data_IF_360143855332
#
_entry.id   IF_360143855332
#
_cell.length_a   1.000
_cell.length_b   1.000
_cell.length_c   1.000
_cell.angle_alpha   90.00
_cell.angle_beta   90.00
_cell.angle_gamma   90.00
#
_symmetry.space_group_name_H-M   'P 1'
#
loop_
_entity.id
_entity.type
_entity.pdbx_description
1 polymer ?
#
# COMPACT_ATOMS: atom_id res chain seq x y z
N UNK A 1 -18.10 18.99 -11.59
CA UNK A 1 -17.40 19.39 -10.60
C UNK A 1 -16.43 18.66 -10.78
N UNK A 2 -15.22 18.72 -10.66
CA UNK A 2 -14.44 18.07 -10.88
C UNK A 2 -13.93 17.64 -9.42
N UNK A 3 -13.87 16.10 -8.76
CA UNK A 3 -13.72 15.54 -7.64
C UNK A 3 -12.43 15.12 -7.64
N UNK A 4 -11.77 16.21 -6.79
CA UNK A 4 -10.41 16.19 -6.96
C UNK A 4 -10.23 14.88 -5.46
N UNK A 5 -9.94 14.16 -5.74
CA UNK A 5 -9.29 13.25 -4.62
C UNK A 5 -8.35 13.95 -3.65
N UNK A 6 -8.24 13.48 -2.18
CA UNK A 6 -7.52 14.17 -1.54
C UNK A 6 -7.00 13.45 -0.66
N UNK A 7 -6.06 13.79 0.17
CA UNK A 7 -5.02 12.57 0.63
C UNK A 7 -6.14 12.31 2.07
N UNK A 8 -6.31 13.33 2.57
CA UNK A 8 -7.70 13.18 3.63
C UNK A 8 -8.77 12.22 3.27
N UNK A 9 -9.45 12.40 1.58
CA UNK A 9 -10.33 11.22 1.76
C UNK A 9 -9.77 9.83 1.86
N UNK A 10 -8.35 9.76 0.76
CA UNK A 10 -8.02 8.13 0.94
C UNK A 10 -7.57 8.00 2.58
N UNK A 11 -7.21 8.65 3.24
CA UNK A 11 -6.88 8.36 4.61
C UNK A 11 -8.40 8.00 5.14
N UNK A 12 -9.18 8.40 5.31
CA UNK A 12 -10.34 8.05 5.86
C UNK A 12 -10.99 6.96 5.70
N UNK A 13 -11.16 6.48 3.89
CA UNK A 13 -11.38 5.69 3.21
C UNK A 13 -10.64 4.12 3.51
N UNK A 14 -9.26 4.23 3.85
CA UNK A 14 -8.25 3.01 3.71
C UNK A 14 -8.31 2.63 5.44
N UNK A 15 -8.45 3.56 6.63
CA UNK A 15 -8.59 3.28 7.69
C UNK A 15 -9.72 2.71 8.57
N UNK A 16 -11.12 2.91 7.89
CA UNK A 16 -12.54 2.83 7.74
C UNK A 16 -12.63 1.43 7.05
N UNK A 17 -12.23 1.17 6.04
CA UNK A 17 -11.81 -0.46 5.16
C UNK A 17 -11.35 -1.19 5.05
N UNK A 18 -10.07 -0.55 5.66
CA UNK A 18 -8.56 -1.90 5.89
C UNK A 18 -8.33 -1.90 7.35
N UNK A 19 -9.26 -1.09 8.36
CA UNK A 19 -8.56 -1.16 9.34
C UNK A 19 -7.14 -0.88 9.57
N UNK A 20 -6.18 0.76 8.59
CA UNK A 20 -4.82 0.75 8.71
C UNK A 20 -4.61 2.13 10.10
N UNK A 21 -4.27 1.40 10.63
CA UNK A 21 -3.27 1.67 11.51
C UNK A 21 -2.32 2.88 11.66
N UNK A 22 -1.50 2.88 10.63
CA UNK A 22 -0.79 3.78 9.96
C UNK A 22 -0.87 3.83 8.74
N UNK A 23 -1.45 5.50 8.33
CA UNK A 23 -1.58 5.61 6.50
C UNK A 23 -1.09 7.37 6.53
N UNK A 24 0.10 7.06 5.77
CA UNK A 24 0.78 8.48 4.98
C UNK A 24 0.71 8.27 3.81
N UNK A 25 0.24 9.43 2.76
CA UNK A 25 -0.20 9.74 2.02
C UNK A 25 0.91 10.65 1.45
N UNK A 26 1.47 10.58 -0.10
CA UNK A 26 1.94 11.84 -0.46
C UNK A 26 1.96 12.37 -1.50
N UNK A 27 0.95 13.30 -2.10
CA UNK A 27 1.23 13.75 -3.83
C UNK A 27 2.33 13.88 -4.11
N UNK A 28 2.78 13.30 -5.54
CA UNK A 28 3.73 13.07 -6.13
C UNK A 28 3.82 14.09 -7.77
N UNK A 29 2.44 14.19 -7.76
CA UNK A 29 2.08 15.23 -8.99
C UNK A 29 2.43 16.69 -8.08
N UNK A 30 3.21 17.17 -7.60
CA UNK A 30 3.60 18.62 -7.10
C UNK A 30 1.63 19.32 -6.62
N UNK A 31 0.68 18.77 -6.31
CA UNK A 31 -0.35 19.76 -5.93
C UNK A 31 -1.50 19.75 -7.06
N UNK A 32 -1.28 18.52 -8.16
CA UNK A 32 -2.25 18.34 -9.09
C UNK A 32 -3.29 17.64 -8.65
N UNK A 33 -3.10 16.81 -7.89
CA UNK A 33 -4.33 15.71 -7.05
C UNK A 33 -3.65 14.23 -8.25
N UNK A 34 -3.08 13.98 -9.12
CA UNK A 34 -3.19 13.13 -10.09
C UNK A 34 -2.20 12.13 -9.71
N UNK A 35 -0.83 11.93 -9.30
CA UNK A 35 -0.58 10.94 -8.87
C UNK A 35 -0.04 10.92 -6.81
N UNK A 36 -0.35 9.93 -6.47
CA UNK A 36 -0.51 9.29 -5.26
C UNK A 36 0.55 8.16 -4.84
N UNK A 37 1.52 8.44 -3.84
CA UNK A 37 2.49 7.31 -3.02
C UNK A 37 1.54 7.44 -1.81
N UNK A 38 1.22 6.05 -1.31
CA UNK A 38 0.90 6.13 -0.24
C UNK A 38 1.31 4.96 0.43
N UNK A 39 1.68 4.85 1.83
CA UNK A 39 2.20 3.82 2.81
C UNK A 39 0.92 3.80 4.04
N UNK A 40 0.88 1.99 3.80
CA UNK A 40 -0.39 1.68 4.23
C UNK A 40 -0.03 0.97 5.41
N UNK A 41 -0.49 0.45 6.73
CA UNK A 41 0.36 -0.58 7.69
C UNK A 41 -1.30 -0.89 8.32
N UNK A 42 -1.47 -1.99 7.69
CA UNK A 42 -2.32 -2.56 8.76
C UNK A 42 -2.28 -4.22 9.20
N UNK A 43 -3.47 -4.13 10.23
CA UNK A 43 -2.71 -5.93 10.36
C UNK A 43 -3.81 -6.98 9.80
N UNK A 44 -4.99 -6.14 8.60
CA UNK A 44 -5.34 -6.92 7.47
C UNK A 44 -4.65 -7.64 6.61
N UNK A 45 -3.39 -6.97 6.79
CA UNK A 45 -2.21 -7.87 5.37
C UNK A 45 -1.80 -9.03 6.06
N UNK A 46 -1.48 -9.11 7.51
CA UNK A 46 -1.15 -10.58 8.02
C UNK A 46 -1.72 -11.17 7.29
N UNK A 47 -0.45 -12.44 7.19
CA UNK A 47 -1.07 -14.26 6.47
C UNK A 47 -1.39 -13.56 5.31
N UNK A 48 -1.79 -12.07 4.71
CA UNK A 48 -1.77 -11.70 2.88
C UNK A 48 -0.78 -11.96 2.55
N UNK A 49 -1.01 -12.49 0.95
CA UNK A 49 0.27 -12.10 0.08
C UNK A 49 0.52 -10.76 -0.31
N UNK A 50 1.58 -10.22 -0.76
CA UNK A 50 1.50 -8.67 -1.73
C UNK A 50 0.80 -8.36 -2.78
N UNK A 51 0.48 -10.00 -3.92
CA UNK A 51 -0.74 -9.23 -4.46
C UNK A 51 -2.00 -9.41 -3.88
N UNK A 52 -2.32 -10.24 -3.39
CA UNK A 52 -3.74 -9.99 -2.39
C UNK A 52 -3.78 -8.67 -1.70
N UNK A 53 -2.74 -8.00 -0.77
CA UNK A 53 -2.74 -6.82 -0.14
C UNK A 53 -3.22 -5.79 -0.77
N UNK A 54 -2.41 -6.19 -2.03
CA UNK A 54 -2.81 -4.73 -3.51
C UNK A 54 -4.05 -4.75 -3.94
N UNK A 55 -4.59 -6.04 -4.73
CA UNK A 55 -6.09 -5.78 -4.54
C UNK A 55 -7.31 -5.61 -3.55
N UNK A 56 -6.77 -5.84 -2.30
CA UNK A 56 -7.76 -5.24 -1.59
C UNK A 56 -7.67 -4.01 -1.11
N UNK A 57 -6.85 -3.32 -1.36
CA UNK A 57 -6.62 -1.64 -1.76
C UNK A 57 -6.99 -1.34 -2.71
N UNK A 58 -6.74 -1.91 -4.27
CA UNK A 58 -7.56 -1.72 -5.22
C UNK A 58 -8.75 -1.44 -5.33
N UNK A 59 -9.34 -2.55 -4.62
CA UNK A 59 -10.86 -3.06 -4.43
C UNK A 59 -11.52 -1.89 -3.46
N UNK A 60 -10.92 -1.47 -2.39
CA UNK A 60 -11.33 -0.59 -1.24
C UNK A 60 -11.26 1.10 -1.90
N UNK A 61 -10.40 0.83 -2.97
CA UNK A 61 -10.30 2.20 -3.58
C UNK A 61 -10.46 2.67 -4.78
N UNK A 62 -11.43 1.70 -5.56
CA UNK A 62 -11.10 1.81 -7.09
C UNK A 62 -12.41 2.86 -7.64
N UNK A 63 -13.12 3.79 -6.96
CA UNK A 63 -13.62 4.26 -7.38
C UNK A 63 -12.90 5.93 -7.81
N UNK A 64 -11.87 5.73 -6.40
CA UNK A 64 -11.35 7.03 -6.17
C UNK A 64 -9.71 6.64 -6.88
N UNK A 65 -8.99 5.78 -7.60
CA UNK A 65 -7.96 5.70 -8.17
C UNK A 65 -8.59 5.63 -9.50
N UNK A 66 -9.64 5.13 -9.88
CA UNK A 66 -10.08 5.86 -11.28
C UNK A 66 -9.95 7.18 -11.41
N UNK A 67 -10.08 8.03 -10.47
CA UNK A 67 -10.14 9.49 -10.58
C UNK A 67 -8.51 9.60 -10.73
N UNK A 68 -7.34 8.77 -10.33
CA UNK A 68 -5.93 9.04 -10.28
C UNK A 68 -5.91 8.57 -11.52
N UNK A 69 -4.32 9.41 -12.55
CA UNK A 69 -3.34 9.19 -12.95
C UNK A 69 -2.41 7.84 -12.43
N UNK A 70 -2.29 8.56 -11.48
CA UNK A 70 -0.73 7.03 -10.87
C UNK A 70 -1.12 6.89 -9.69
N UNK A 71 -1.27 5.87 -8.90
CA UNK A 71 -1.49 5.11 -7.46
C UNK A 71 -0.13 4.37 -7.63
N UNK A 72 0.50 4.72 -6.32
CA UNK A 72 1.40 3.59 -5.59
C UNK A 72 0.88 3.47 -4.13
N UNK A 73 0.80 2.08 -3.83
CA UNK A 73 0.51 1.82 -2.12
C UNK A 73 1.13 0.57 -1.64
N UNK A 74 2.16 1.37 -0.65
CA UNK A 74 3.01 -0.01 0.07
C UNK A 74 2.10 -0.34 1.14
N UNK A 75 2.11 -1.29 1.13
CA UNK A 75 1.24 -2.47 1.78
C UNK A 75 2.03 -3.36 3.11
N UNK A 76 1.88 -2.77 4.18
CA UNK A 76 2.52 -3.33 5.65
C UNK A 76 2.04 -3.99 6.23
N UNK A 77 2.72 -4.96 7.32
CA UNK A 77 1.97 -5.40 8.28
C UNK A 77 2.73 -4.47 9.37
N UNK A 78 1.81 -4.52 10.63
CA UNK A 78 2.81 -3.82 11.73
C UNK A 78 4.07 -4.05 12.23
N UNK A 79 4.56 -5.27 11.52
CA UNK A 79 5.63 -6.29 12.35
C UNK A 79 6.78 -5.93 11.11
N UNK A 80 6.16 -5.98 9.97
CA UNK A 80 7.12 -4.91 9.03
C UNK A 80 7.04 -3.47 9.04
N UNK A 81 6.35 -2.93 9.21
CA UNK A 81 6.71 -1.33 9.11
C UNK A 81 7.81 -1.11 10.50
N UNK A 82 7.50 -1.99 11.43
CA UNK A 82 8.01 -1.04 13.22
C UNK A 82 9.85 -1.93 12.51
N UNK A 83 9.93 -2.74 11.74
CA UNK A 83 10.93 -3.39 11.51
C UNK A 83 11.66 -2.53 10.13
N UNK A 84 11.33 -1.96 9.23
CA UNK A 84 11.74 -0.91 8.18
C UNK A 84 11.96 0.41 9.24
N UNK A 85 11.37 0.64 10.56
CA UNK A 85 11.35 1.87 10.92
C UNK A 85 12.29 1.59 11.91
N UNK A 86 12.60 0.51 12.55
CA UNK A 86 13.94 0.43 13.53
C UNK A 86 15.33 0.57 12.44
N UNK A 87 15.36 0.07 11.15
CA UNK A 87 16.22 -0.13 10.08
C UNK A 87 16.25 1.00 9.75
N UNK A 88 15.83 1.97 9.56
CA UNK A 88 15.76 3.39 9.26
C UNK A 88 16.80 4.69 10.01
N UNK A 89 17.01 3.68 11.15
CA UNK A 89 17.56 4.48 12.21
C UNK A 89 18.76 3.92 12.55
N UNK A 90 19.62 2.97 11.43
CA UNK A 90 20.85 2.10 11.59
C UNK A 90 20.93 1.55 10.31
N UNK A 91 22.32 2.33 9.90
CA UNK A 91 23.34 1.63 9.12
C UNK A 91 22.85 0.63 7.84
N UNK A 92 22.71 0.48 6.67
CA UNK A 92 23.12 -0.22 5.66
C UNK A 92 23.38 -1.60 5.93
N UNK A 93 22.24 -2.73 6.59
CA UNK A 93 22.27 -3.52 5.51
C UNK A 93 20.68 -4.26 5.39
N UNK A 94 20.26 -4.18 4.16
CA UNK A 94 18.93 -4.63 3.91
C UNK A 94 18.86 -6.01 4.02
N UNK A 95 17.86 -6.56 4.61
CA UNK A 95 17.46 -7.84 4.81
C UNK A 95 16.96 -8.54 3.30
N UNK A 96 16.87 -9.92 3.57
CA UNK A 96 16.46 -10.15 1.52
C UNK A 96 14.89 -9.88 1.25
N UNK A 97 15.56 -9.33 -0.42
CA UNK A 97 14.51 -9.57 -1.07
C UNK A 97 13.56 -11.07 -1.13
N UNK A 98 12.60 -11.24 0.04
CA UNK A 98 11.57 -12.67 -0.48
C UNK A 98 10.57 -12.50 -1.69
N UNK A 99 11.94 -12.38 -2.96
CA UNK A 99 11.23 -12.59 -4.49
C UNK A 99 10.33 -13.74 -3.95
N UNK A 100 8.61 -13.68 -4.04
CA UNK A 100 8.05 -14.89 -4.42
C UNK A 100 8.66 -16.27 -4.05
N UNK A 101 9.05 -16.33 -2.77
CA UNK A 101 9.07 -18.06 -3.10
C UNK A 101 7.61 -18.92 -2.95
N UNK A 102 7.59 -19.50 -4.00
CA UNK A 102 5.89 -19.96 -4.70
C UNK A 102 5.64 -20.35 -5.64
N UNK A 103 6.47 -19.69 -7.12
CA UNK A 103 6.24 -19.73 -8.41
C UNK A 103 6.54 -21.17 -9.00
N UNK A 104 5.52 -22.31 -8.32
CA UNK A 104 5.79 -23.55 -8.58
C UNK A 104 4.54 -23.66 -9.41
N UNK A 105 4.52 -23.48 -10.76
CA UNK A 105 3.45 -24.36 -11.57
C UNK A 105 3.82 -25.49 -11.51
N UNK A 106 2.84 -26.39 -10.45
CA UNK A 106 2.71 -27.69 -10.59
C UNK A 106 1.85 -27.91 -12.58
N UNK A 107 1.95 -28.51 -13.12
CA UNK A 107 1.50 -28.81 -14.14
C UNK A 107 -0.07 -29.72 -13.92
N UNK A 108 -0.88 -29.68 -14.83
CA UNK A 108 -1.59 -30.44 -15.86
C UNK A 108 -2.06 -30.96 -16.94
N UNK A 109 -1.78 -32.06 -16.86
CA UNK A 109 -1.60 -32.59 -18.39
C UNK A 109 -0.48 -32.78 -19.21
#
# INVERSE_FOLDING_TARGET
MANQITEATLKTVLTERLQAIHVEITDMSGGCGQAFTSTIVSPVFEKQTSLKRHRLVNAALKDEIAQIHAWSAKCQTPAEWERDRAAAGGTTEGPPMDGTIGGRVEGVA
#
